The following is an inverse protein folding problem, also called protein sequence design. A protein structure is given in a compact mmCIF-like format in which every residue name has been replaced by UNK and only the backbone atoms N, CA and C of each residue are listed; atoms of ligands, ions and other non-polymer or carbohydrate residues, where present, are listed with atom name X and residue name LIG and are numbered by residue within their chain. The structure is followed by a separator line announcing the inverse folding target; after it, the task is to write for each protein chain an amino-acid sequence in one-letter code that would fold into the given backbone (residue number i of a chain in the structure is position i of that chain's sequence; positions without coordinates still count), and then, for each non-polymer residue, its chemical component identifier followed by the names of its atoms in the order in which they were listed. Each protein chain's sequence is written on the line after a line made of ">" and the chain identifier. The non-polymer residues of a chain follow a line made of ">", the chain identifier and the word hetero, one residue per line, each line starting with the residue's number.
data_IF_745413326132
#
_entry.id   IF_745413326132
#
_cell.length_a   1.000
_cell.length_b   1.000
_cell.length_c   1.000
_cell.angle_alpha   90.00
_cell.angle_beta   90.00
_cell.angle_gamma   90.00
#
_symmetry.space_group_name_H-M   'P 1'
#
loop_
_entity.id
_entity.type
_entity.pdbx_description
1 polymer ?
#
# COMPACT_ATOMS: atom_id res chain seq x y z
N UNK A 1 -10.51 12.86 36.23
CA UNK A 1 -10.24 11.46 36.86
C UNK A 1 -10.82 10.71 35.95
N UNK A 2 -10.13 10.56 34.48
CA UNK A 2 -9.90 9.41 33.96
C UNK A 2 -10.33 8.06 33.76
N UNK A 3 -10.01 8.11 32.39
CA UNK A 3 -11.00 6.94 31.90
C UNK A 3 -11.47 6.62 31.18
N UNK A 4 -10.44 7.57 29.62
CA UNK A 4 -10.35 7.62 28.12
C UNK A 4 -10.05 6.27 27.52
N UNK A 5 -10.54 5.10 27.13
CA UNK A 5 -10.91 4.01 27.06
C UNK A 5 -10.80 4.41 25.43
N UNK A 6 -9.50 4.50 24.70
CA UNK A 6 -9.32 5.56 23.32
C UNK A 6 -9.35 4.76 22.04
N UNK A 7 -10.64 4.56 21.53
CA UNK A 7 -10.42 4.30 20.17
C UNK A 7 -10.93 5.48 19.37
N UNK A 8 -10.64 6.45 18.27
CA UNK A 8 -11.24 7.19 17.01
C UNK A 8 -11.44 7.00 16.23
N UNK A 9 -12.97 6.79 15.76
CA UNK A 9 -12.90 6.66 14.63
C UNK A 9 -12.51 8.18 13.60
N UNK A 10 -11.47 7.92 13.34
CA UNK A 10 -10.95 8.67 12.28
C UNK A 10 -11.59 8.19 10.71
N UNK A 11 -12.00 9.06 9.72
CA UNK A 11 -12.02 9.12 8.73
C UNK A 11 -10.83 9.27 8.15
N UNK A 12 -9.75 8.69 7.96
CA UNK A 12 -8.76 8.20 7.05
C UNK A 12 -9.68 7.72 5.67
N UNK A 13 -9.29 7.82 4.51
CA UNK A 13 -9.14 7.06 3.46
C UNK A 13 -8.40 5.84 3.87
N UNK A 14 -8.77 5.18 4.96
CA UNK A 14 -7.87 3.80 5.46
C UNK A 14 -8.27 2.79 4.34
N UNK A 15 -7.60 1.97 4.52
CA UNK A 15 -7.28 0.93 3.57
C UNK A 15 -8.32 0.07 3.96
N UNK A 16 -9.56 -0.83 3.52
CA UNK A 16 -10.30 -1.66 4.46
C UNK A 16 -9.12 -2.67 4.99
N UNK A 17 -9.75 -2.92 6.49
CA UNK A 17 -9.52 -3.87 7.28
C UNK A 17 -8.99 -5.21 6.69
N UNK A 18 -9.19 -5.60 5.95
CA UNK A 18 -9.44 -6.91 4.18
C UNK A 18 -8.07 -6.76 3.62
N UNK A 19 -7.75 -5.24 3.03
CA UNK A 19 -6.50 -4.68 2.35
C UNK A 19 -5.28 -5.11 3.02
N UNK A 20 -5.15 -4.58 4.28
CA UNK A 20 -4.10 -4.79 5.50
C UNK A 20 -3.83 -6.07 5.75
N UNK A 21 -4.89 -7.13 5.74
CA UNK A 21 -5.01 -8.39 6.12
C UNK A 21 -4.35 -9.02 5.15
N UNK A 22 -4.72 -8.81 4.12
CA UNK A 22 -3.91 -9.50 2.63
C UNK A 22 -2.75 -9.31 2.91
N UNK A 23 -2.37 -7.43 2.75
CA UNK A 23 -0.91 -7.11 3.17
C UNK A 23 -0.22 -7.90 3.75
N UNK A 24 -0.33 -7.91 4.91
CA UNK A 24 0.14 -8.74 6.06
C UNK A 24 0.86 -10.02 5.95
N UNK A 25 -0.58 -10.84 5.19
CA UNK A 25 -0.62 -12.17 4.84
C UNK A 25 0.63 -12.44 3.77
N UNK A 26 0.79 -11.71 3.09
CA UNK A 26 1.57 -11.63 1.78
C UNK A 26 2.85 -11.23 1.89
N UNK A 27 2.90 -10.53 3.04
CA UNK A 27 4.64 -10.36 3.42
C UNK A 27 4.96 -11.55 4.47
N UNK A 28 3.83 -12.02 5.10
CA UNK A 28 4.49 -13.19 6.17
C UNK A 28 4.82 -14.41 5.33
N UNK A 29 4.14 -14.87 4.14
CA UNK A 29 4.49 -15.81 3.44
C UNK A 29 5.53 -15.73 2.40
N UNK A 30 5.42 -14.50 1.66
CA UNK A 30 6.15 -14.01 0.51
C UNK A 30 7.43 -13.61 0.63
N UNK A 31 7.81 -12.88 1.72
CA UNK A 31 8.50 -11.52 1.50
C UNK A 31 10.14 -12.43 1.98
N UNK A 32 11.13 -11.91 1.32
CA UNK A 32 12.46 -12.76 1.49
C UNK A 32 13.48 -11.57 2.58
N UNK A 33 13.22 -11.62 3.45
CA UNK A 33 14.04 -11.09 4.48
C UNK A 33 15.78 -10.74 4.42
N UNK A 34 15.82 -11.75 3.31
CA UNK A 34 17.66 -11.68 3.33
C UNK A 34 18.03 -10.61 2.26
N UNK A 35 17.39 -10.33 0.95
CA UNK A 35 17.79 -10.05 -0.14
C UNK A 35 16.57 -9.02 -0.68
N UNK A 36 15.07 -8.58 -0.01
CA UNK A 36 14.32 -7.91 -0.20
C UNK A 36 13.61 -8.90 -1.55
N UNK A 37 12.25 -8.46 -1.59
CA UNK A 37 11.42 -8.24 -2.47
C UNK A 37 10.21 -9.52 -1.99
N UNK A 38 9.61 -10.34 -3.10
CA UNK A 38 8.60 -11.32 -2.86
C UNK A 38 9.21 -12.40 -3.43
N UNK A 39 8.87 -14.13 -2.92
CA UNK A 39 8.99 -15.01 -3.35
C UNK A 39 7.49 -15.55 -4.64
N UNK A 40 7.67 -16.00 -5.33
CA UNK A 40 6.60 -16.65 -6.23
C UNK A 40 6.19 -17.81 -5.64
N UNK A 41 6.33 -18.43 -4.91
CA UNK A 41 5.57 -19.69 -3.93
C UNK A 41 6.17 -19.33 -2.06
N UNK A 42 4.69 -19.77 -1.66
CA UNK A 42 4.61 -19.00 0.08
C UNK A 42 5.89 -20.07 0.95
N UNK A 43 6.42 -19.83 2.21
CA UNK A 43 7.20 -20.55 2.86
C UNK A 43 6.06 -21.43 3.44
N UNK A 44 4.66 -21.77 3.29
CA UNK A 44 3.98 -22.97 3.67
C UNK A 44 3.94 -23.95 2.83
N UNK A 45 4.37 -23.64 1.61
CA UNK A 45 4.54 -24.59 -0.14
C UNK A 45 5.75 -25.54 0.22
N UNK A 46 5.63 -26.84 -0.75
CA UNK A 46 6.51 -27.96 -0.85
C UNK A 46 8.25 -26.58 -0.88
N UNK A 47 8.51 -27.32 -0.27
CA UNK A 47 10.28 -27.19 -0.16
C UNK A 47 11.24 -26.92 -1.56
N UNK A 48 11.00 -25.98 -2.20
CA UNK A 48 11.76 -26.30 -3.64
C UNK A 48 13.21 -25.91 -3.47
N UNK A 49 13.67 -26.26 -4.57
CA UNK A 49 15.58 -26.10 -4.46
C UNK A 49 15.97 -24.59 -5.24
N UNK A 50 15.16 -24.24 -5.71
CA UNK A 50 14.80 -22.69 -5.94
C UNK A 50 13.37 -22.22 -5.76
N UNK A 51 13.72 -20.65 -5.43
CA UNK A 51 12.42 -20.14 -5.13
C UNK A 51 12.80 -18.33 -6.00
N UNK A 52 12.33 -18.43 -7.27
CA UNK A 52 12.68 -17.37 -8.02
C UNK A 52 11.65 -15.75 -7.38
N UNK A 53 12.20 -14.93 -7.79
CA UNK A 53 10.72 -13.52 -7.82
C UNK A 53 10.75 -13.33 -9.21
N UNK A 54 9.65 -12.68 -9.14
CA UNK A 54 8.75 -12.24 -10.38
C UNK A 54 9.03 -11.01 -10.71
N UNK A 55 9.73 -10.62 -11.37
CA UNK A 55 10.15 -9.19 -11.26
C UNK A 55 9.67 -7.91 -12.42
N UNK A 56 10.04 -8.68 -13.39
CA UNK A 56 9.60 -8.44 -14.61
C UNK A 56 7.91 -8.12 -14.89
N UNK A 57 8.01 -6.82 -15.76
CA UNK A 57 6.38 -6.70 -15.80
C UNK A 57 6.07 -6.62 -17.62
N UNK A 58 5.37 -7.70 -17.65
CA UNK A 58 4.91 -7.87 -18.70
C UNK A 58 3.58 -7.51 -19.15
N UNK A 59 2.77 -8.38 -20.22
CA UNK A 59 1.62 -7.59 -19.91
C UNK A 59 0.49 -7.13 -19.14
N UNK A 60 0.89 -7.70 -18.03
CA UNK A 60 0.25 -6.98 -16.41
C UNK A 60 1.78 -7.35 -15.21
N UNK A 61 1.27 -6.49 -14.28
CA UNK A 61 2.29 -6.04 -13.64
C UNK A 61 2.53 -7.13 -12.49
N UNK A 62 4.31 -7.38 -12.53
CA UNK A 62 5.15 -8.70 -11.93
C UNK A 62 4.50 -8.53 -10.72
N UNK A 63 4.67 -9.45 -9.50
CA UNK A 63 3.89 -10.10 -8.17
C UNK A 63 4.87 -8.00 -7.47
N UNK A 64 6.18 -8.36 -7.87
CA UNK A 64 7.21 -7.52 -7.28
C UNK A 64 6.14 -5.95 -7.11
N UNK A 65 6.23 -6.02 -8.06
CA UNK A 65 5.92 -4.68 -9.16
C UNK A 65 4.47 -3.96 -8.53
N UNK A 66 3.61 -5.18 -8.54
CA UNK A 66 2.16 -4.80 -7.45
C UNK A 66 1.97 -4.56 -5.78
N UNK A 67 3.50 -5.89 -5.27
CA UNK A 67 3.39 -5.40 -3.84
C UNK A 67 4.39 -3.94 -3.78
N UNK A 68 5.24 -3.34 -4.73
CA UNK A 68 5.61 -2.66 -4.54
C UNK A 68 4.77 -1.05 -4.18
N UNK A 69 3.68 -1.65 -5.13
CA UNK A 69 2.51 -0.33 -5.17
C UNK A 69 1.92 0.00 -4.06
N UNK A 70 1.41 -1.18 -3.80
CA UNK A 70 0.44 -1.88 -2.55
C UNK A 70 0.65 -0.81 -1.58
N UNK A 71 2.16 -1.48 -1.11
CA UNK A 71 3.17 -1.48 0.23
C UNK A 71 3.17 0.64 -0.16
N UNK A 72 3.57 0.74 -1.08
CA UNK A 72 3.68 2.24 -1.06
C UNK A 72 2.14 3.32 -1.05
N UNK A 73 1.39 2.57 -1.30
CA UNK A 73 -0.25 3.13 -1.12
C UNK A 73 -0.31 3.22 0.24
N UNK A 74 -0.44 1.94 0.92
CA UNK A 74 -0.88 1.59 2.37
C UNK A 74 0.23 2.43 3.05
N UNK A 75 1.61 2.47 3.30
CA UNK A 75 2.71 3.63 3.74
C UNK A 75 2.14 4.94 4.12
N UNK A 76 1.49 5.28 2.28
CA UNK A 76 0.65 6.48 2.41
C UNK A 76 -0.09 6.74 3.12
N UNK A 77 -1.41 6.02 2.84
CA UNK A 77 -2.65 6.20 3.60
C UNK A 77 -2.74 5.70 5.08
N UNK A 78 -1.81 5.04 5.76
CA UNK A 78 -1.75 5.12 6.98
C UNK A 78 -1.09 5.26 8.27
N UNK A 79 0.63 5.66 7.44
CA UNK A 79 1.43 6.55 7.74
C UNK A 79 2.34 4.60 8.78
N UNK A 80 1.86 3.66 8.31
CA UNK A 80 2.99 2.72 8.47
C UNK A 80 4.14 2.69 8.08
N UNK A 81 5.31 2.54 9.29
CA UNK A 81 6.81 2.83 8.68
C UNK A 81 7.02 1.22 8.17
N UNK A 82 6.45 0.35 8.72
CA UNK A 82 6.73 -0.98 8.19
C UNK A 82 6.31 -1.27 6.59
N UNK A 83 5.68 -0.80 6.52
CA UNK A 83 5.14 -0.97 4.90
C UNK A 83 6.19 -0.25 3.98
N UNK A 84 6.50 1.42 4.17
CA UNK A 84 7.37 2.06 3.57
C UNK A 84 8.40 0.99 3.64
N UNK A 85 8.89 0.83 4.63
CA UNK A 85 10.55 0.54 5.27
C UNK A 85 10.79 -1.34 3.93
N UNK A 86 9.34 -1.82 3.77
CA UNK A 86 9.62 -2.77 2.87
C UNK A 86 9.23 -2.58 1.24
N UNK A 87 8.64 -1.69 0.91
CA UNK A 87 8.17 -1.02 -0.26
C UNK A 87 9.62 -0.48 -0.85
N UNK A 88 10.52 0.57 -0.23
CA UNK A 88 11.93 0.86 -0.22
C UNK A 88 12.89 0.28 0.03
N UNK A 89 12.83 -1.18 0.43
CA UNK A 89 13.98 -2.33 0.42
C UNK A 89 13.50 -3.35 -1.02
N UNK A 90 12.41 -3.47 -1.10
CA UNK A 90 12.94 -4.05 -2.50
C UNK A 90 12.78 -3.47 -4.13
N UNK A 91 12.11 -2.00 -3.77
CA UNK A 91 12.00 -0.80 -4.91
C UNK A 91 13.83 -1.06 -4.97
N UNK A 92 14.61 -1.02 -3.91
CA UNK A 92 16.09 -0.70 -4.26
C UNK A 92 16.80 -1.87 -4.82
N UNK A 93 15.93 -3.19 -4.47
CA UNK A 93 17.21 -4.21 -4.74
C UNK A 93 16.54 -4.36 -6.35
N UNK A 94 15.81 -4.40 -6.55
CA UNK A 94 15.35 -4.13 -8.16
C UNK A 94 16.20 -3.11 -8.67
N UNK A 95 16.01 -1.79 -8.58
CA UNK A 95 16.72 -0.28 -8.75
C UNK A 95 17.76 -0.47 -10.68
N UNK A 96 18.87 -2.20 -10.22
CA UNK A 96 19.69 -2.17 -11.02
C UNK A 96 19.32 -2.38 -12.49
N UNK A 97 18.04 -3.30 -12.54
CA UNK A 97 17.54 -4.03 -13.43
C UNK A 97 16.80 -3.28 -14.28
N UNK A 98 15.98 -2.33 -13.21
CA UNK A 98 14.70 -1.07 -13.66
C UNK A 98 15.81 -0.23 -14.48
N UNK A 99 16.87 0.22 -13.79
CA UNK A 99 18.06 1.02 -15.02
C UNK A 99 17.73 0.94 -16.14
N UNK A 100 18.76 -0.82 -16.29
CA UNK A 100 19.09 -1.71 -17.45
C UNK A 100 18.46 -1.63 -18.27
N UNK A 101 16.86 -2.19 -18.03
CA UNK A 101 15.58 -2.51 -19.09
C UNK A 101 14.84 -1.39 -18.35
N UNK A 102 14.36 -0.61 -18.29
CA UNK A 102 13.14 0.39 -17.85
C UNK A 102 11.77 0.01 -18.02
N UNK A 103 11.78 -0.42 -19.88
CA UNK A 103 10.33 -0.87 -19.86
C UNK A 103 9.97 -2.27 -19.75
N UNK A 104 10.64 -3.00 -19.24
CA UNK A 104 10.77 -4.28 -18.30
C UNK A 104 10.06 -4.27 -17.37
N UNK A 105 9.76 -2.85 -16.45
CA UNK A 105 9.59 -2.74 -14.54
C UNK A 105 8.82 -1.35 -14.51
N UNK A 106 7.70 -1.17 -15.73
CA UNK A 106 7.02 0.39 -15.38
C UNK A 106 6.13 0.68 -14.67
N UNK A 107 5.72 -1.14 -14.24
CA UNK A 107 4.87 -0.93 -12.73
C UNK A 107 5.66 -0.79 -11.81
N UNK A 108 7.06 -1.22 -11.39
CA UNK A 108 7.66 -0.70 -10.40
C UNK A 108 8.22 0.58 -10.45
N UNK A 109 8.39 1.22 -11.89
CA UNK A 109 8.61 2.56 -11.67
C UNK A 109 7.30 3.61 -11.62
N UNK A 110 6.15 2.98 -11.33
CA UNK A 110 4.99 3.55 -10.95
C UNK A 110 4.87 3.86 -9.28
N UNK A 111 5.17 2.42 -9.22
CA UNK A 111 5.45 2.52 -7.44
C UNK A 111 6.59 3.68 -7.23
N UNK A 112 7.42 3.51 -7.23
CA UNK A 112 9.05 4.64 -7.14
C UNK A 112 7.98 5.48 -7.89
N UNK A 113 7.30 6.17 -8.27
CA UNK A 113 6.89 7.48 -8.59
C UNK A 113 6.02 7.80 -7.62
N UNK A 114 5.20 7.10 -7.21
CA UNK A 114 3.78 7.47 -5.97
C UNK A 114 5.25 7.64 -4.79
N UNK A 115 5.93 6.80 -4.49
CA UNK A 115 6.87 6.57 -3.12
C UNK A 115 7.51 8.18 -2.79
N UNK A 116 7.97 8.64 -4.38
CA UNK A 116 8.88 9.77 -4.46
C UNK A 116 7.70 11.00 -4.61
N UNK A 117 6.46 10.98 -4.88
CA UNK A 117 5.63 12.24 -5.22
C UNK A 117 4.31 11.52 -4.76
N UNK A 118 4.26 11.79 -3.20
CA UNK A 118 2.68 11.35 -2.84
C UNK A 118 1.55 11.93 -2.82
N UNK A 119 0.32 11.54 -3.13
CA UNK A 119 -0.81 12.44 -3.45
C UNK A 119 -1.29 13.11 -2.22
N UNK A 120 -1.25 14.42 -2.43
CA UNK A 120 -1.87 15.82 -1.34
C UNK A 120 -3.01 15.03 -0.66
N UNK A 121 -2.51 14.73 0.66
CA UNK A 121 -3.70 14.14 1.86
C UNK A 121 -4.86 15.49 2.66
N UNK A 122 -5.94 15.15 2.44
CA UNK A 122 -6.67 15.97 3.30
C UNK A 122 -7.19 15.36 4.48
N UNK A 123 -6.76 15.85 5.71
CA UNK A 123 -7.13 15.00 6.80
C UNK A 123 -8.20 16.08 8.07
N UNK A 124 -9.72 15.61 8.02
CA UNK A 124 -10.56 16.52 8.46
C UNK A 124 -10.30 15.41 10.23
N UNK A 125 -10.23 15.88 11.00
CA UNK A 125 -10.19 15.55 12.27
C UNK A 125 -11.48 16.35 13.32
N UNK A 126 -12.06 15.38 13.72
CA UNK A 126 -13.23 15.76 14.20
C UNK A 126 -13.44 14.38 15.65
N UNK A 127 -13.74 15.32 16.39
CA UNK A 127 -14.08 14.35 18.00
C UNK A 127 -15.37 14.11 18.00
N UNK A 128 -15.67 12.44 18.06
CA UNK A 128 -17.01 12.08 18.31
C UNK A 128 -17.87 12.38 16.79
N UNK A 129 -19.26 11.76 16.79
CA UNK A 129 -20.20 11.68 15.41
C UNK A 129 -20.12 13.33 15.42
N UNK A 130 -19.63 14.44 14.07
CA UNK A 130 -19.74 15.87 14.27
C UNK A 130 -20.18 16.01 12.71
N UNK A 131 -21.03 16.47 12.78
CA UNK A 131 -22.11 16.92 11.67
C UNK A 131 -21.68 17.77 10.53
N UNK A 132 -20.48 18.44 11.01
CA UNK A 132 -19.46 20.22 10.32
C UNK A 132 -18.75 19.28 10.01
N UNK A 133 -18.01 18.15 10.22
CA UNK A 133 -17.15 16.94 9.55
C UNK A 133 -17.49 16.07 8.37
N UNK A 134 -18.39 15.86 8.60
CA UNK A 134 -19.42 14.99 7.79
C UNK A 134 -19.77 15.97 6.72
N UNK A 135 -20.35 17.40 6.55
CA UNK A 135 -20.63 18.22 6.06
C UNK A 135 -18.89 18.76 4.89
N UNK A 136 -18.12 18.99 5.49
CA UNK A 136 -16.60 18.93 4.64
C UNK A 136 -16.25 17.87 4.06
N UNK A 137 -16.58 16.99 4.39
CA UNK A 137 -16.48 15.36 3.65
C UNK A 137 -17.00 15.59 2.59
N UNK A 138 -18.29 15.57 2.60
CA UNK A 138 -19.18 15.51 1.57
C UNK A 138 -18.38 16.69 0.91
N UNK A 139 -18.71 18.03 0.85
CA UNK A 139 -18.28 18.58 -0.09
C UNK A 139 -16.35 18.71 -0.79
N UNK A 140 -16.12 17.65 0.54
CA UNK A 140 -14.35 17.28 -0.32
C UNK A 140 -15.49 16.13 -1.90
N UNK A 141 -15.10 15.25 -1.11
CA UNK A 141 -15.91 14.19 -2.52
C UNK A 141 -16.68 14.75 -3.38
N UNK A 142 -17.65 15.59 -3.22
CA UNK A 142 -18.41 16.37 -4.41
C UNK A 142 -17.45 17.40 -4.88
N UNK A 143 -16.47 17.88 -4.74
CA UNK A 143 -15.65 19.40 -5.90
C UNK A 143 -14.44 18.22 -5.85
N UNK A 144 -13.47 17.55 -5.46
CA UNK A 144 -12.21 16.48 -5.92
C UNK A 144 -12.43 15.05 -6.00
N UNK A 145 -13.63 14.18 -6.09
CA UNK A 145 -13.96 12.83 -6.20
C UNK A 145 -15.14 12.81 -7.63
N UNK A 146 -15.25 13.46 -8.10
CA UNK A 146 -16.13 13.33 -9.06
C UNK A 146 -15.81 12.24 -10.02
N UNK A 147 -15.99 10.97 -9.60
CA UNK A 147 -15.62 9.47 -9.71
C UNK A 147 -15.82 8.18 -9.57
N UNK A 148 -15.60 8.59 -7.62
CA UNK A 148 -14.93 7.47 -7.04
C UNK A 148 -15.91 7.48 -5.80
N UNK A 149 -16.88 7.41 -5.77
CA UNK A 149 -18.17 7.11 -4.75
C UNK A 149 -18.70 6.04 -4.64
N UNK A 150 -17.49 5.37 -3.60
CA UNK A 150 -18.18 3.99 -3.02
C UNK A 150 -18.64 4.19 -1.62
N UNK A 151 -19.78 4.59 -1.43
CA UNK A 151 -20.63 4.54 0.07
C UNK A 151 -20.07 3.23 0.84
N UNK A 152 -18.92 3.06 1.98
CA UNK A 152 -19.03 1.85 2.40
C UNK A 152 -19.91 2.55 4.19
N UNK A 153 -20.89 2.94 4.02
CA UNK A 153 -22.08 2.17 5.30
C UNK A 153 -22.35 0.68 5.36
N UNK A 154 -21.52 -0.15 6.09
CA UNK A 154 -22.38 -0.87 7.04
C UNK A 154 -21.65 -1.53 7.70
#
# INVERSE_FOLDING_TARGET
>A
MTGQGGWPLTIFMTPEKKALSFTDQMIDLFWDAKSGGFFFTGNDAEVLIDRPKEIYDGAIPSRNSAAAYILSCLASYTGNQRYRDLAWNQMRHFAGEAREYPAGYAFLLTAWQFALWPPRQIIVAAGGKNSEAEEILDILKKEFFTGIGHNFLQ
#
